data_IF_794120970041
#
_entry.id   IF_794120970041
#
_cell.length_a   1.000
_cell.length_b   1.000
_cell.length_c   1.000
_cell.angle_alpha   90.00
_cell.angle_beta   90.00
_cell.angle_gamma   90.00
#
_symmetry.space_group_name_H-M   'P 1'
#
loop_
_entity.id
_entity.type
_entity.pdbx_description
1 polymer ?
#
# COMPACT_ATOMS: atom_id res chain seq x y z
N UNK A 1 1.03 6.22 -17.35
CA UNK A 1 2.36 6.43 -16.80
C UNK A 1 2.34 5.33 -15.87
N UNK A 2 2.98 4.68 -15.37
CA UNK A 2 3.07 3.75 -14.45
C UNK A 2 4.50 3.62 -13.89
N UNK A 3 4.57 3.77 -12.50
CA UNK A 3 5.38 3.47 -11.33
C UNK A 3 5.86 2.16 -10.51
N UNK A 4 6.80 2.32 -9.95
CA UNK A 4 6.93 1.25 -9.06
C UNK A 4 8.00 1.09 -8.05
N UNK A 5 8.43 -0.21 -7.44
CA UNK A 5 9.36 -0.10 -6.09
C UNK A 5 10.62 -1.04 -7.22
N UNK A 6 11.80 -0.70 -6.90
CA UNK A 6 13.10 -1.41 -7.06
C UNK A 6 13.49 -2.79 -5.86
N UNK A 7 12.72 -2.66 -4.99
CA UNK A 7 12.92 -3.10 -3.62
C UNK A 7 11.80 -2.69 -2.23
N UNK A 8 12.14 -3.25 -0.83
CA UNK A 8 11.48 -3.50 -0.15
C UNK A 8 12.25 -1.92 0.79
N UNK A 9 11.50 -1.20 1.48
CA UNK A 9 12.12 0.36 2.41
C UNK A 9 11.38 1.35 1.65
N UNK A 10 12.08 2.43 2.56
CA UNK A 10 12.05 3.84 1.78
C UNK A 10 12.46 4.34 0.41
N UNK A 11 11.80 5.16 -0.56
CA UNK A 11 13.09 5.65 -1.40
C UNK A 11 13.26 4.62 -2.82
N UNK A 12 12.45 3.91 -3.12
CA UNK A 12 12.62 2.44 -3.73
C UNK A 12 11.88 2.99 -5.03
N UNK A 13 10.92 3.81 -5.32
CA UNK A 13 10.64 4.48 -6.40
C UNK A 13 11.15 4.91 -7.77
N UNK A 14 11.03 3.68 -8.82
CA UNK A 14 11.22 3.76 -10.14
C UNK A 14 10.02 3.98 -11.08
N UNK A 15 10.70 4.19 -12.30
CA UNK A 15 9.26 4.05 -13.48
C UNK A 15 9.50 2.73 -13.80
N UNK A 16 8.03 1.91 -13.97
CA UNK A 16 8.12 0.68 -15.03
C UNK A 16 8.30 0.79 -15.98
N UNK A 17 9.83 1.01 -16.45
CA UNK A 17 10.26 0.83 -17.44
C UNK A 17 11.45 -0.59 -17.74
N UNK A 18 11.75 -1.13 -18.66
CA UNK A 18 12.18 -2.09 -19.21
C UNK A 18 13.84 -2.01 -18.67
N UNK A 19 14.28 -1.18 -18.93
CA UNK A 19 15.48 -0.48 -18.70
C UNK A 19 15.66 0.25 -17.66
N UNK A 20 14.76 1.00 -16.76
CA UNK A 20 14.89 1.50 -15.54
C UNK A 20 14.37 0.29 -14.38
N UNK A 21 14.33 -1.15 -14.42
CA UNK A 21 13.97 -2.23 -13.72
C UNK A 21 15.55 -2.91 -13.81
N UNK A 22 15.97 -3.12 -12.31
CA UNK A 22 16.82 -4.41 -11.91
C UNK A 22 16.39 -5.21 -12.85
N UNK A 23 17.62 -5.74 -13.15
CA UNK A 23 18.19 -7.09 -13.57
C UNK A 23 17.07 -8.39 -12.66
N UNK A 24 16.85 -8.26 -11.62
CA UNK A 24 16.29 -9.55 -10.64
C UNK A 24 14.77 -9.27 -11.33
N UNK A 25 14.31 -8.07 -10.78
CA UNK A 25 12.86 -7.63 -11.75
C UNK A 25 12.84 -8.21 -13.00
N UNK A 26 13.77 -8.18 -13.98
CA UNK A 26 13.87 -7.87 -15.18
C UNK A 26 13.85 -9.86 -14.90
N UNK A 27 14.34 -10.56 -14.67
CA UNK A 27 14.50 -12.11 -14.85
C UNK A 27 12.94 -12.62 -14.64
N UNK A 28 11.87 -12.01 -13.34
CA UNK A 28 11.41 -12.46 -13.14
C UNK A 28 9.82 -12.22 -14.05
N UNK A 29 9.87 -11.19 -14.51
CA UNK A 29 8.90 -10.32 -15.65
C UNK A 29 9.80 -11.72 -17.03
N UNK A 30 10.64 -12.01 -17.02
CA UNK A 30 11.28 -12.69 -18.15
C UNK A 30 11.05 -14.30 -18.56
N UNK A 31 9.77 -14.82 -17.24
CA UNK A 31 9.25 -16.47 -17.14
C UNK A 31 7.67 -16.28 -17.34
N UNK A 32 7.26 -17.40 -18.43
CA UNK A 32 6.37 -17.46 -18.97
C UNK A 32 5.22 -17.88 -17.40
N UNK A 33 4.30 -18.34 -17.57
CA UNK A 33 3.20 -18.76 -16.41
C UNK A 33 3.42 -20.31 -15.63
N UNK A 34 4.56 -21.23 -16.52
CA UNK A 34 4.92 -22.28 -15.99
C UNK A 34 6.60 -21.98 -15.23
N UNK A 35 6.96 -20.99 -15.07
CA UNK A 35 8.20 -20.37 -14.55
C UNK A 35 9.14 -20.15 -15.31
N UNK A 36 9.34 -21.03 -16.46
CA UNK A 36 10.35 -20.92 -17.46
C UNK A 36 10.37 -19.22 -18.70
N UNK A 37 12.04 -19.38 -18.59
CA UNK A 37 12.45 -18.39 -19.08
C UNK A 37 12.00 -18.36 -20.62
N UNK A 38 11.88 -16.90 -21.08
CA UNK A 38 10.62 -17.21 -22.93
C UNK A 38 11.99 -16.17 -23.39
N UNK A 39 12.09 -15.46 -23.06
CA UNK A 39 12.85 -14.26 -23.87
C UNK A 39 12.23 -12.40 -23.94
N UNK A 40 10.51 -13.02 -23.65
CA UNK A 40 9.75 -12.22 -23.72
C UNK A 40 9.37 -11.22 -22.75
N UNK A 41 10.38 -10.52 -21.41
CA UNK A 41 10.09 -10.11 -20.48
C UNK A 41 10.01 -8.80 -20.81
N UNK A 42 10.44 -8.03 -21.72
CA UNK A 42 10.66 -6.29 -22.11
C UNK A 42 9.10 -6.59 -23.43
N UNK A 43 8.67 -7.46 -23.72
CA UNK A 43 7.04 -7.60 -24.61
C UNK A 43 5.95 -7.69 -23.58
N UNK A 44 6.34 -8.61 -22.57
CA UNK A 44 5.41 -8.41 -21.19
C UNK A 44 5.23 -7.77 -20.83
N UNK A 45 6.34 -6.48 -20.38
CA UNK A 45 6.42 -5.67 -19.25
C UNK A 45 5.48 -4.29 -20.52
N UNK A 46 5.75 -4.47 -21.93
CA UNK A 46 4.76 -3.65 -22.75
C UNK A 46 3.19 -3.89 -23.07
N UNK A 47 2.97 -5.02 -22.83
CA UNK A 47 1.60 -6.01 -22.88
C UNK A 47 1.25 -4.99 -21.18
N UNK A 48 1.77 -5.26 -20.32
CA UNK A 48 1.32 -4.99 -18.73
C UNK A 48 1.52 -3.40 -18.77
N UNK A 49 2.05 -2.60 -19.64
CA UNK A 49 1.68 -1.44 -20.11
C UNK A 49 0.61 -0.78 -20.53
N UNK A 50 -0.22 -1.57 -21.57
CA UNK A 50 -1.29 -1.40 -22.01
C UNK A 50 -1.11 -1.72 -23.76
N UNK A 51 -0.11 -2.08 -23.95
CA UNK A 51 0.07 -2.34 -25.65
C UNK A 51 -0.49 -3.69 -25.68
N UNK A 52 -0.98 -3.92 -26.89
CA UNK A 52 -2.27 -4.69 -27.04
C UNK A 52 -1.49 -5.66 -28.87
N UNK A 53 -0.05 -4.84 -29.45
CA UNK A 53 0.08 -5.63 -29.98
C UNK A 53 0.51 -7.35 -30.49
N UNK A 54 0.85 -7.62 -29.32
CA UNK A 54 0.98 -9.29 -28.77
C UNK A 54 -0.05 -9.88 -28.22
N UNK A 55 -1.81 -9.29 -28.13
CA UNK A 55 -2.82 -10.24 -27.94
C UNK A 55 -2.92 -11.24 -29.17
N UNK A 56 -3.68 -12.11 -28.49
CA UNK A 56 -3.66 -13.46 -29.50
C UNK A 56 -2.88 -14.27 -29.91
N UNK A 57 -1.45 -13.48 -30.07
CA UNK A 57 0.02 -14.35 -30.58
C UNK A 57 0.50 -14.96 -29.39
N UNK A 58 1.21 -14.29 -28.44
CA UNK A 58 1.87 -14.27 -27.36
C UNK A 58 1.48 -14.05 -26.18
N UNK A 59 0.56 -13.49 -26.04
CA UNK A 59 -0.44 -13.35 -24.52
C UNK A 59 -1.52 -13.16 -24.87
N UNK A 60 -2.72 -13.59 -23.74
CA UNK A 60 -4.01 -13.31 -24.11
C UNK A 60 -4.55 -12.40 -24.73
N UNK A 61 -5.80 -12.61 -24.95
CA UNK A 61 -6.58 -11.23 -25.51
C UNK A 61 -7.17 -10.43 -24.35
N UNK A 62 -7.20 -9.26 -24.10
CA UNK A 62 -7.92 -8.53 -22.83
C UNK A 62 -9.28 -7.83 -23.61
N UNK A 63 -9.91 -8.12 -22.52
CA UNK A 63 -11.54 -7.45 -22.89
C UNK A 63 -11.57 -6.14 -22.41
N UNK A 64 -10.63 -5.46 -21.37
CA UNK A 64 -9.63 -4.10 -21.35
C UNK A 64 -8.68 -4.08 -20.83
N UNK A 65 -8.33 -3.47 -20.94
CA UNK A 65 -6.89 -2.68 -20.21
C UNK A 65 -6.70 -2.68 -18.99
N UNK A 66 -7.63 -1.74 -18.54
CA UNK A 66 -8.09 -1.85 -16.91
C UNK A 66 -8.16 -3.79 -16.83
N UNK A 67 -7.29 -4.31 -15.21
CA UNK A 67 -8.02 -5.36 -15.10
C UNK A 67 -8.95 -5.52 -14.25
N UNK A 68 -9.46 -6.65 -14.01
CA UNK A 68 -10.78 -7.13 -13.35
C UNK A 68 -10.63 -6.47 -11.49
N UNK A 69 -11.67 -5.88 -11.44
CA UNK A 69 -11.51 -5.21 -9.45
C UNK A 69 -12.67 -5.94 -9.28
N UNK A 70 -12.24 -6.64 -8.41
CA UNK A 70 -13.23 -7.87 -7.50
C UNK A 70 -13.39 -7.32 -5.82
N UNK A 71 -12.73 -7.24 -5.50
CA UNK A 71 -12.60 -6.85 -3.61
C UNK A 71 -12.10 -5.63 -3.39
N UNK A 72 -11.42 -4.92 -4.53
CA UNK A 72 -10.98 -3.35 -3.51
C UNK A 72 -11.90 -2.53 -4.82
N UNK A 73 -12.16 -1.60 -2.85
CA UNK A 73 -13.35 -0.66 -3.23
C UNK A 73 -12.27 0.81 -4.02
N UNK A 74 -13.21 1.38 -4.98
CA UNK A 74 -12.65 2.75 -5.19
C UNK A 74 -12.49 3.91 -3.89
N UNK A 75 -11.55 4.44 -3.81
CA UNK A 75 -11.46 5.30 -2.73
C UNK A 75 -11.34 7.27 -3.65
N UNK A 76 -12.04 7.87 -3.25
CA UNK A 76 -12.26 8.97 -3.48
C UNK A 76 -11.33 9.59 -2.66
N UNK A 77 -10.38 10.94 -3.44
CA UNK A 77 -9.45 11.92 -2.13
C UNK A 77 -9.93 12.91 -3.17
N UNK A 78 -10.21 14.33 -2.42
CA UNK A 78 -10.58 15.56 -3.24
C UNK A 78 -9.36 16.00 -2.41
N UNK A 79 -9.78 17.65 -1.94
CA UNK A 79 -9.50 18.38 -0.90
C UNK A 79 -8.99 17.67 0.30
N UNK A 80 -8.21 18.09 1.24
CA UNK A 80 -7.91 17.94 2.60
C UNK A 80 -9.41 17.76 3.55
N UNK A 81 -9.51 16.15 4.27
CA UNK A 81 -10.68 16.83 5.00
C UNK A 81 -10.25 15.60 6.44
N UNK A 82 -9.37 15.45 6.71
CA UNK A 82 -8.86 14.90 7.92
C UNK A 82 -9.33 15.54 9.31
N UNK A 83 -9.47 17.30 9.42
CA UNK A 83 -10.29 17.63 10.08
C UNK A 83 -9.09 18.08 11.50
N UNK A 84 -8.19 17.93 11.23
CA UNK A 84 -7.12 18.34 12.20
C UNK A 84 -7.09 19.80 12.90
N UNK A 85 -6.76 20.18 13.93
CA UNK A 85 -7.22 21.43 14.70
C UNK A 85 -5.39 21.59 14.42
N UNK A 86 -5.26 23.43 14.66
CA UNK A 86 -3.69 23.87 14.71
C UNK A 86 -2.96 23.78 16.48
N UNK A 87 -3.95 23.29 17.04
CA UNK A 87 -4.00 23.06 18.80
C UNK A 87 -2.91 21.82 19.34
N UNK A 88 -2.20 21.09 18.67
CA UNK A 88 -1.29 20.33 19.03
C UNK A 88 -0.61 20.40 20.15
N UNK A 89 -0.25 19.30 21.20
CA UNK A 89 0.74 19.92 22.17
C UNK A 89 1.93 20.56 21.66
N UNK A 90 2.27 21.30 23.04
CA UNK A 90 3.47 22.11 22.76
C UNK A 90 4.93 21.04 22.80
N UNK A 91 5.34 21.40 21.70
CA UNK A 91 7.08 20.56 21.60
C UNK A 91 6.76 19.63 20.12
N UNK A 92 5.31 19.31 19.98
CA UNK A 92 4.85 18.34 18.59
C UNK A 92 5.97 19.16 17.20
N UNK A 93 5.71 18.45 16.67
CA UNK A 93 6.45 18.61 15.12
C UNK A 93 5.33 19.95 14.27
N UNK A 94 4.20 19.42 14.64
CA UNK A 94 2.88 20.17 14.33
C UNK A 94 2.55 21.49 14.74
N UNK A 95 3.18 21.59 16.30
CA UNK A 95 2.84 22.70 16.91
C UNK A 95 4.30 24.05 16.39
N UNK A 96 5.35 23.19 16.27
CA UNK A 96 6.58 24.15 15.97
C UNK A 96 6.19 24.17 14.74
N UNK A 97 5.11 23.72 13.60
CA UNK A 97 5.33 24.31 12.51
C UNK A 97 3.97 25.03 12.25
N UNK A 98 3.14 24.90 12.97
CA UNK A 98 1.94 26.11 12.79
C UNK A 98 2.59 27.37 13.45
N UNK A 99 3.54 27.52 14.24
CA UNK A 99 3.77 28.62 14.74
C UNK A 99 5.18 29.44 13.72
N UNK A 100 5.25 28.72 12.61
CA UNK A 100 5.69 29.13 11.53
C UNK A 100 4.92 29.06 10.67
N UNK A 101 3.79 29.31 10.65
CA UNK A 101 2.78 29.40 9.45
C UNK A 101 2.54 28.22 8.55
N UNK A 102 2.99 26.82 8.97
CA UNK A 102 2.80 25.85 8.36
C UNK A 102 1.89 25.20 8.85
N UNK A 103 0.39 25.49 9.37
CA UNK A 103 -0.47 25.01 9.68
C UNK A 103 -1.70 23.84 9.05
N UNK A 104 -1.90 23.31 9.93
CA UNK A 104 -2.99 22.19 9.13
C UNK A 104 -4.26 23.19 8.16
N UNK A 105 -4.28 23.97 8.62
CA UNK A 105 -5.37 24.91 8.11
C UNK A 105 -5.15 25.32 6.57
N UNK A 106 -3.73 25.93 6.80
CA UNK A 106 -3.43 26.27 5.44
C UNK A 106 -2.44 25.40 4.44
N UNK A 107 -2.85 24.12 5.03
CA UNK A 107 -2.62 22.51 3.77
C UNK A 107 -3.86 22.53 3.23
N UNK A 108 -4.52 22.75 4.17
CA UNK A 108 -6.13 22.61 3.53
C UNK A 108 -6.59 23.91 2.68
N UNK A 109 -6.15 25.16 2.88
CA UNK A 109 -6.78 25.90 2.22
C UNK A 109 -5.47 25.67 0.73
N UNK A 110 -4.55 25.46 0.83
CA UNK A 110 -3.38 25.45 -0.19
C UNK A 110 -4.25 24.14 -1.30
N UNK A 111 -5.01 23.13 -0.99
CA UNK A 111 -4.78 21.56 -1.24
C UNK A 111 -6.59 21.76 -1.57
N UNK A 112 -7.29 22.67 -1.18
CA UNK A 112 -8.80 22.72 -1.69
C UNK A 112 -9.19 22.32 -3.03
N UNK A 113 -8.44 22.95 -4.12
CA UNK A 113 -8.45 22.09 -5.25
C UNK A 113 -7.90 21.12 -5.71
N UNK A 114 -7.55 20.84 -4.86
CA UNK A 114 -6.65 19.40 -5.32
C UNK A 114 -7.97 18.29 -6.39
N UNK A 115 -7.05 18.31 -7.62
CA UNK A 115 -8.29 17.77 -8.48
C UNK A 115 -8.33 16.04 -7.98
N UNK A 116 -9.75 16.37 -7.99
CA UNK A 116 -10.40 14.73 -7.55
C UNK A 116 -9.91 13.49 -8.21
N UNK A 117 -9.31 12.54 -7.45
CA UNK A 117 -9.21 11.36 -8.29
C UNK A 117 -9.69 10.14 -7.11
N UNK A 118 -9.41 9.06 -8.35
CA UNK A 118 -10.31 8.16 -7.38
C UNK A 118 -8.84 6.83 -7.53
N UNK A 119 -8.48 6.35 -6.28
CA UNK A 119 -7.71 4.91 -6.28
C UNK A 119 -8.52 3.91 -6.13
N UNK A 120 -7.39 2.94 -7.23
CA UNK A 120 -8.62 1.75 -6.68
C UNK A 120 -7.53 0.35 -7.02
N UNK A 121 -7.69 -0.54 -6.30
CA UNK A 121 -6.37 -1.65 -7.00
C UNK A 121 -7.03 -2.75 -7.33
N UNK A 122 -6.50 -3.57 -9.10
CA UNK A 122 -7.14 -4.17 -10.14
C UNK A 122 -6.07 -5.44 -10.05
N UNK A 123 -6.80 -6.45 -10.78
CA UNK A 123 -5.98 -7.71 -10.64
C UNK A 123 -5.02 -7.79 -11.67
N UNK A 124 -4.90 -6.65 -12.69
CA UNK A 124 -3.71 -6.30 -13.45
C UNK A 124 -2.43 -5.93 -12.88
N UNK A 125 -2.62 -6.03 -11.71
CA UNK A 125 -0.90 -6.10 -10.84
C UNK A 125 -1.01 -4.45 -10.18
N UNK A 126 -2.12 -3.71 -10.49
CA UNK A 126 -1.92 -2.27 -10.34
C UNK A 126 -2.98 -1.60 -9.30
N UNK A 127 -2.27 -0.52 -8.34
CA UNK A 127 -3.33 -0.04 -8.15
C UNK A 127 -3.43 1.28 -9.27
N UNK A 128 -5.07 2.08 -9.75
CA UNK A 128 -4.90 2.75 -10.45
C UNK A 128 -5.09 4.53 -9.68
N UNK A 129 -5.09 5.38 -10.35
CA UNK A 129 -5.16 6.56 -10.03
C UNK A 129 -6.49 7.32 -11.09
N UNK A 130 -7.60 7.33 -10.97
CA UNK A 130 -8.42 7.88 -11.95
C UNK A 130 -9.11 9.50 -12.17
N UNK A 131 -8.41 9.97 -13.22
CA UNK A 131 -9.26 11.50 -12.57
C UNK A 131 -10.65 11.25 -12.94
N UNK A 132 -11.29 11.52 -11.62
CA UNK A 132 -12.45 11.61 -10.78
C UNK A 132 -13.42 13.33 -11.14
N UNK A 133 -13.08 14.18 -12.02
CA UNK A 133 -13.52 15.47 -12.16
C UNK A 133 -15.16 15.37 -13.17
N UNK A 134 -15.64 15.84 -13.31
CA UNK A 134 -16.42 16.09 -13.75
C UNK A 134 -16.11 16.62 -15.36
N UNK A 135 -15.27 16.59 -15.63
CA UNK A 135 -14.85 17.29 -17.17
C UNK A 135 -14.48 16.15 -18.30
N UNK A 136 -14.04 16.84 -19.35
CA UNK A 136 -14.01 15.93 -20.16
C UNK A 136 -12.68 14.80 -20.61
N UNK A 137 -11.76 15.46 -19.09
CA UNK A 137 -10.76 14.46 -18.66
C UNK A 137 -11.20 13.38 -17.27
N UNK A 138 -12.57 13.66 -16.58
CA UNK A 138 -12.95 12.31 -15.98
C UNK A 138 -12.96 10.96 -16.62
N UNK A 139 -12.68 9.69 -15.72
CA UNK A 139 -12.67 8.69 -16.46
C UNK A 139 -10.81 8.13 -16.62
N UNK A 140 -10.11 9.47 -17.30
CA UNK A 140 -8.88 9.18 -17.56
C UNK A 140 -8.04 8.71 -16.52
N UNK A 141 -7.28 7.48 -16.65
CA UNK A 141 -6.09 7.30 -15.92
C UNK A 141 -5.03 8.41 -16.10
N UNK A 142 -4.44 8.95 -14.43
CA UNK A 142 -3.81 9.61 -14.25
C UNK A 142 -2.24 8.87 -14.15
N UNK A 143 -1.99 8.12 -13.70
CA UNK A 143 -0.99 7.33 -13.40
C UNK A 143 -1.38 5.53 -12.60
N UNK A 144 -0.33 4.74 -12.37
CA UNK A 144 -0.78 3.56 -11.91
C UNK A 144 0.54 2.97 -11.45
N UNK A 145 0.51 2.37 -10.29
CA UNK A 145 1.87 1.75 -8.99
C UNK A 145 1.82 0.36 -9.38
N UNK A 146 2.75 -0.09 -9.57
CA UNK A 146 2.92 -1.82 -9.08
C UNK A 146 3.89 -1.88 -8.12
N UNK A 147 3.17 -2.92 -7.23
CA UNK A 147 3.85 -3.08 -6.00
C UNK A 147 5.07 -3.86 -6.11
N UNK A 148 6.15 -3.91 -5.91
CA UNK A 148 7.34 -4.85 -5.97
C UNK A 148 6.60 -6.65 -5.19
N UNK A 149 5.91 -6.54 -4.10
CA UNK A 149 6.04 -7.47 -3.85
C UNK A 149 4.98 -8.47 -4.98
N UNK A 150 4.55 -8.07 -5.67
CA UNK A 150 4.39 -8.69 -7.13
C UNK A 150 5.03 -9.45 -7.62
N UNK A 151 5.84 -8.92 -8.09
CA UNK A 151 7.11 -9.60 -9.18
C UNK A 151 6.94 -10.73 -9.55
N UNK A 152 6.87 -11.72 -8.46
CA UNK A 152 7.10 -12.99 -8.77
C UNK A 152 5.77 -13.80 -9.12
N UNK A 153 4.85 -13.07 -9.64
CA UNK A 153 3.49 -13.62 -9.77
C UNK A 153 3.42 -12.54 -10.75
N UNK A 154 3.55 -11.23 -11.13
CA UNK A 154 3.35 -10.57 -12.34
C UNK A 154 3.34 -10.93 -13.66
N UNK A 155 4.49 -11.92 -14.05
CA UNK A 155 4.36 -11.94 -15.51
C UNK A 155 3.13 -13.06 -15.79
N UNK A 156 2.31 -13.68 -14.88
CA UNK A 156 1.14 -14.78 -15.17
C UNK A 156 0.09 -13.83 -15.52
N UNK A 157 -0.05 -12.51 -15.56
CA UNK A 157 -0.80 -11.35 -16.01
C UNK A 157 -1.10 -11.79 -17.18
N UNK A 158 0.28 -12.09 -18.31
CA UNK A 158 0.28 -12.06 -19.38
C UNK A 158 -0.22 -13.13 -20.16
N UNK A 159 -0.10 -14.35 -19.03
CA UNK A 159 -0.01 -15.78 -19.79
C UNK A 159 -1.44 -15.99 -20.48
N UNK A 160 -0.86 -16.71 -21.79
CA UNK A 160 -1.82 -17.49 -22.82
C UNK A 160 -3.52 -17.89 -22.32
N UNK A 161 -2.96 -18.58 -21.35
CA UNK A 161 -4.46 -19.07 -20.42
C UNK A 161 -4.83 -18.56 -19.87
N UNK A 162 -4.79 -17.31 -19.35
CA UNK A 162 -4.74 -16.47 -18.36
C UNK A 162 -5.97 -16.77 -17.41
N UNK A 163 -5.64 -17.12 -15.91
CA UNK A 163 -6.89 -17.37 -15.24
C UNK A 163 -6.84 -16.12 -13.94
N UNK A 164 -7.49 -15.80 -13.78
CA UNK A 164 -8.00 -14.47 -13.20
C UNK A 164 -7.09 -14.73 -11.71
N UNK A 165 -6.05 -14.25 -11.23
CA UNK A 165 -4.77 -14.31 -10.39
C UNK A 165 -5.27 -12.88 -9.24
N UNK A 166 -5.59 -13.40 -8.13
CA UNK A 166 -5.57 -12.04 -6.87
C UNK A 166 -4.64 -11.47 -7.16
N UNK A 167 -4.14 -10.09 -7.15
CA UNK A 167 -2.84 -8.85 -7.19
C UNK A 167 -3.37 -7.87 -6.11
N UNK A 168 -3.51 -6.44 -6.70
CA UNK A 168 -4.10 -5.60 -5.96
C UNK A 168 -5.14 -5.27 -5.87
N UNK A 169 -5.70 -6.69 -4.35
CA UNK A 169 -7.19 -6.59 -4.40
C UNK A 169 -7.62 -5.48 -2.88
N UNK A 170 -6.70 -5.08 -2.34
CA UNK A 170 -7.07 -4.68 -0.79
C UNK A 170 -8.04 -3.47 -1.45
N UNK A 171 -8.98 -2.55 -0.36
CA UNK A 171 -9.62 -1.38 -0.80
C UNK A 171 -8.31 -0.45 0.30
N UNK A 172 -7.43 0.86 -0.19
CA UNK A 172 -6.37 1.44 -0.04
C UNK A 172 -7.08 2.39 0.77
N UNK A 173 -6.58 3.22 2.00
CA UNK A 173 -6.77 4.09 2.45
C UNK A 173 -5.74 5.15 2.59
N UNK A 174 -6.61 6.49 3.01
CA UNK A 174 -5.80 7.45 3.00
C UNK A 174 -5.67 8.04 4.28
N UNK A 175 -4.93 9.26 4.66
CA UNK A 175 -4.82 9.97 6.00
C UNK A 175 -3.87 11.42 6.09
N UNK A 176 -4.36 12.15 5.84
CA UNK A 176 -3.28 13.38 6.45
C UNK A 176 -2.46 13.35 7.39
N UNK A 177 -1.03 13.49 7.39
CA UNK A 177 0.06 12.80 8.22
C UNK A 177 1.16 14.25 8.16
N UNK A 178 1.77 14.22 8.96
CA UNK A 178 2.87 15.48 9.35
C UNK A 178 3.93 14.82 9.50
N UNK A 179 5.00 14.90 8.86
CA UNK A 179 6.45 14.62 8.54
C UNK A 179 7.23 15.16 7.64
N UNK A 180 8.54 14.82 7.99
CA UNK A 180 9.43 16.56 7.15
C UNK A 180 9.45 17.61 7.56
N UNK A 181 8.36 18.28 8.40
CA UNK A 181 8.39 19.74 8.31
C UNK A 181 7.04 19.70 7.67
N UNK A 182 6.25 19.40 7.10
CA UNK A 182 5.10 19.57 6.38
C UNK A 182 3.71 18.55 6.65
N UNK A 183 2.47 18.97 5.84
CA UNK A 183 1.75 18.21 5.80
C UNK A 183 1.67 17.33 4.68
N UNK A 184 1.01 16.14 4.64
CA UNK A 184 1.58 15.01 3.37
C UNK A 184 -0.09 14.40 3.50
N UNK A 185 -1.13 13.98 2.35
CA UNK A 185 -1.74 13.18 2.20
C UNK A 185 -1.36 11.88 1.61
N UNK A 186 -1.24 10.72 3.13
CA UNK A 186 -0.86 9.73 2.97
C UNK A 186 -1.82 8.71 2.04
N UNK A 187 -1.66 7.57 0.95
CA UNK A 187 -2.11 6.80 0.80
C UNK A 187 -1.63 5.09 1.09
N UNK A 188 -1.95 4.46 1.89
CA UNK A 188 -1.67 2.92 1.59
C UNK A 188 -2.57 2.11 1.14
N UNK A 189 -1.63 1.08 0.67
CA UNK A 189 -2.22 0.08 -0.09
C UNK A 189 -1.87 -1.56 0.46
N UNK A 190 -2.54 -2.52 0.40
CA UNK A 190 -2.27 -4.03 0.55
C UNK A 190 -2.80 -4.25 -0.92
N UNK A 191 -2.65 -6.09 -0.37
CA UNK A 191 -2.66 -6.69 -2.06
C UNK A 191 -3.62 -8.14 -1.56
N UNK A 192 -4.32 -8.15 -0.29
CA UNK A 192 -5.09 -9.39 0.24
C UNK A 192 -4.44 -10.63 -0.20
N UNK A 193 -4.83 -11.51 -1.04
CA UNK A 193 -4.34 -12.69 -1.46
C UNK A 193 -3.15 -12.10 -2.66
N UNK A 194 -3.11 -11.78 -3.11
CA UNK A 194 -1.79 -11.19 -4.11
C UNK A 194 -0.78 -11.06 -3.62
N UNK A 195 -0.70 -10.94 -2.45
CA UNK A 195 0.76 -10.71 -1.91
C UNK A 195 0.91 -10.22 -0.49
N UNK A 196 2.37 -10.69 0.18
CA UNK A 196 2.34 -10.30 1.78
C UNK A 196 2.94 -9.04 1.94
N UNK A 197 2.52 -8.06 1.57
CA UNK A 197 2.88 -6.96 1.25
C UNK A 197 2.06 -5.39 1.12
N UNK A 198 2.58 -4.43 2.17
CA UNK A 198 2.11 -2.90 1.90
C UNK A 198 2.49 -2.12 1.67
N UNK A 199 2.13 -1.07 1.16
CA UNK A 199 3.16 0.13 0.29
C UNK A 199 2.37 1.54 0.53
N UNK A 200 3.08 2.52 0.94
CA UNK A 200 2.87 3.94 1.18
C UNK A 200 3.12 4.91 -0.05
N UNK A 201 2.00 5.74 -1.15
CA UNK A 201 2.38 7.06 -1.72
C UNK A 201 2.06 7.93 -1.05
N UNK A 202 3.02 8.93 -1.39
CA UNK A 202 2.03 10.38 -1.28
C UNK A 202 1.52 10.95 -2.36
N UNK A 203 -0.04 11.16 -2.05
CA UNK A 203 -0.87 11.49 -3.15
C UNK A 203 -1.33 12.97 -2.22
N UNK A 204 -0.40 13.97 -2.58
CA UNK A 204 -0.66 15.32 -1.70
C UNK A 204 -0.71 15.68 -3.23
N UNK A 205 0.25 15.55 -4.10
CA UNK A 205 -0.14 16.08 -5.04
C UNK A 205 -0.85 14.91 -6.55
N UNK A 206 -1.80 15.09 -6.98
CA UNK A 206 -2.39 14.06 -7.46
C UNK A 206 -2.17 13.66 -9.03
N UNK A 207 -1.01 14.33 -9.57
CA UNK A 207 -0.36 13.78 -10.77
C UNK A 207 1.01 13.20 -10.17
N UNK A 208 1.85 12.23 -11.20
CA UNK A 208 3.20 11.64 -10.65
C UNK A 208 3.79 11.45 -12.25
N UNK A 209 5.06 11.50 -12.09
CA UNK A 209 6.10 11.70 -13.08
C UNK A 209 7.04 10.84 -13.09
N UNK A 210 7.38 9.51 -14.53
CA UNK A 210 8.13 8.66 -14.48
C UNK A 210 9.70 8.88 -14.29
N UNK A 211 10.20 10.68 -14.35
CA UNK A 211 11.11 11.24 -13.63
C UNK A 211 11.45 11.44 -12.33
N UNK A 212 10.76 11.11 -11.93
CA UNK A 212 10.67 11.63 -10.14
C UNK A 212 9.71 10.79 -9.31
N UNK A 213 9.91 9.46 -9.56
CA UNK A 213 8.86 8.59 -8.81
C UNK A 213 9.28 8.67 -7.15
N UNK A 214 10.32 8.65 -6.63
CA UNK A 214 10.31 9.04 -5.22
C UNK A 214 10.04 10.31 -4.64
N UNK A 215 9.29 11.26 -5.18
CA UNK A 215 8.40 11.96 -4.62
C UNK A 215 6.92 11.46 -4.70
N UNK A 216 6.52 10.21 -4.91
CA UNK A 216 5.42 9.19 -5.19
C UNK A 216 5.28 8.18 -4.13
N UNK A 217 6.40 7.37 -4.61
CA UNK A 217 6.48 6.15 -3.58
C UNK A 217 7.34 6.72 -2.64
N UNK A 218 6.73 6.18 -1.04
CA UNK A 218 7.47 6.64 -0.31
C UNK A 218 8.31 5.46 0.43
N UNK A 219 7.64 4.26 0.29
CA UNK A 219 8.03 2.98 0.83
C UNK A 219 7.41 1.85 0.43
N UNK A 220 7.65 0.27 1.09
CA UNK A 220 7.10 -0.81 0.97
C UNK A 220 7.75 -1.45 1.92
N UNK A 221 6.69 -2.42 2.68
CA UNK A 221 6.59 -3.29 3.58
C UNK A 221 6.33 -4.81 3.55
N UNK A 222 7.08 -5.33 3.29
CA UNK A 222 6.53 -7.10 2.86
C UNK A 222 7.61 -7.88 3.79
N UNK A 223 7.12 -9.45 4.04
CA UNK A 223 7.47 -10.44 4.51
C UNK A 223 9.02 -10.72 4.15
N UNK A 224 9.58 -9.92 3.21
CA UNK A 224 11.52 -10.14 3.67
C UNK A 224 11.81 -8.79 4.20
N UNK A 225 11.05 -7.70 4.55
CA UNK A 225 11.73 -6.97 5.02
C UNK A 225 12.07 -6.64 6.44
N UNK A 226 13.08 -6.38 6.89
CA UNK A 226 13.61 -6.23 8.64
C UNK A 226 12.77 -6.19 9.08
N UNK A 227 12.35 -7.35 10.19
CA UNK A 227 11.22 -7.45 11.34
C UNK A 227 9.96 -7.77 10.40
N UNK A 228 9.72 -7.68 8.92
CA UNK A 228 8.66 -8.20 8.42
C UNK A 228 8.37 -9.62 8.32
N UNK A 229 9.18 -10.73 8.52
CA UNK A 229 8.66 -12.52 8.63
C UNK A 229 7.50 -12.76 9.28
N UNK A 230 7.07 -12.08 10.12
CA UNK A 230 5.30 -12.48 10.99
C UNK A 230 4.44 -11.85 9.38
N UNK A 231 4.45 -10.87 8.50
CA UNK A 231 3.65 -10.58 7.85
C UNK A 231 3.29 -11.72 6.92
N UNK A 232 1.36 -11.70 6.50
CA UNK A 232 0.78 -12.74 6.05
C UNK A 232 0.24 -11.56 4.67
N UNK A 233 -0.84 -12.41 4.43
CA UNK A 233 -1.67 -11.80 3.69
C UNK A 233 -2.35 -10.63 3.75
N UNK A 234 -2.68 -9.82 2.92
CA UNK A 234 -3.21 -8.44 3.62
C UNK A 234 -4.25 -7.98 3.78
N UNK A 235 -5.40 -8.89 3.78
CA UNK A 235 -6.68 -8.88 4.20
C UNK A 235 -7.26 -7.53 5.00
N UNK A 236 -6.27 -7.62 6.34
CA UNK A 236 -6.52 -6.69 7.01
C UNK A 236 -6.00 -5.08 6.47
N UNK A 237 -7.14 -4.28 6.99
CA UNK A 237 -7.51 -2.99 6.55
C UNK A 237 -5.97 -1.90 7.27
N UNK A 238 -4.75 -1.43 6.74
CA UNK A 238 -4.23 -0.57 7.38
C UNK A 238 -4.82 0.52 8.17
N UNK A 239 -4.12 0.77 9.50
CA UNK A 239 -4.45 1.96 10.19
C UNK A 239 -3.92 3.17 10.11
N UNK A 240 -3.81 4.94 10.22
CA UNK A 240 -2.63 5.65 10.28
C UNK A 240 -3.06 6.07 11.85
N UNK A 241 -2.14 6.22 12.49
CA UNK A 241 -2.14 7.15 13.76
C UNK A 241 -0.48 8.22 14.07
N UNK A 242 -0.92 8.94 15.04
CA UNK A 242 -0.48 9.68 15.51
C UNK A 242 0.16 9.67 16.96
N UNK A 243 0.94 8.94 17.21
CA UNK A 243 1.74 8.50 18.51
C UNK A 243 2.27 9.44 19.74
N UNK A 244 2.37 9.38 20.77
CA UNK A 244 2.87 10.42 21.55
C UNK A 244 4.46 11.09 21.24
N UNK A 245 5.02 9.90 20.69
CA UNK A 245 6.62 10.65 20.34
C UNK A 245 6.67 11.42 19.60
N UNK A 246 5.74 11.47 18.63
CA UNK A 246 5.73 13.25 17.67
C UNK A 246 5.30 12.07 16.52
N UNK A 247 5.47 11.13 16.22
CA UNK A 247 5.71 10.13 15.08
C UNK A 247 4.23 10.10 14.69
N UNK A 248 4.20 10.03 13.12
CA UNK A 248 2.62 9.25 12.54
C UNK A 248 3.02 8.06 12.07
N UNK A 249 2.71 7.14 12.18
CA UNK A 249 2.69 5.41 11.87
C UNK A 249 1.50 5.07 10.94
N UNK A 250 2.02 3.50 10.63
CA UNK A 250 0.99 3.11 9.87
C UNK A 250 0.82 1.59 10.68
N UNK A 251 -0.62 1.10 11.26
CA UNK A 251 -0.41 0.11 12.11
C UNK A 251 -0.92 -0.84 10.94
N UNK A 252 -0.23 -1.61 11.09
CA UNK A 252 0.10 -2.83 9.45
C UNK A 252 -0.82 -4.27 10.35
N UNK A 253 -2.15 -4.80 10.17
CA UNK A 253 -2.01 -6.16 10.94
C UNK A 253 -1.62 -7.18 10.33
N UNK A 254 -0.81 -8.07 10.99
CA UNK A 254 -0.02 -9.56 10.09
C UNK A 254 -0.83 -10.20 9.08
N UNK A 255 -2.27 -9.84 8.60
CA UNK A 255 -3.07 -10.31 7.98
C UNK A 255 -3.22 -11.91 8.01
N UNK A 256 -3.26 -12.65 6.78
CA UNK A 256 -3.75 -14.10 7.08
C UNK A 256 -2.56 -15.22 6.48
N UNK A 257 -2.37 -16.62 6.79
CA UNK A 257 -2.19 -17.58 5.94
C UNK A 257 -2.89 -18.59 5.54
N UNK A 258 -2.55 -19.07 4.32
CA UNK A 258 -3.40 -20.31 3.83
C UNK A 258 -3.99 -21.46 4.79
N UNK A 259 -5.07 -21.93 5.34
CA UNK A 259 -4.57 -23.45 5.80
C UNK A 259 -3.24 -24.47 5.19
N UNK A 260 -2.46 -25.18 6.03
CA UNK A 260 -1.33 -25.83 5.47
C UNK A 260 0.20 -25.31 4.91
N UNK A 261 -0.86 -23.53 5.19
CA UNK A 261 0.87 -22.90 4.62
C UNK A 261 2.20 -23.62 5.64
N UNK A 262 3.09 -23.39 4.16
CA UNK A 262 4.80 -23.90 5.09
C UNK A 262 5.31 -22.73 5.70
N UNK A 263 4.90 -21.82 5.53
CA UNK A 263 5.49 -20.38 6.10
C UNK A 263 6.06 -19.86 7.44
N UNK A 264 6.84 -20.11 7.91
CA UNK A 264 7.42 -20.37 9.28
C UNK A 264 6.02 -19.49 10.05
N UNK A 265 5.88 -18.00 9.75
CA UNK A 265 4.91 -17.15 10.40
C UNK A 265 4.03 -17.89 10.52
N UNK A 266 3.32 -18.77 9.63
CA UNK A 266 1.80 -19.35 9.65
C UNK A 266 1.70 -20.57 10.89
N UNK A 267 3.14 -20.57 11.22
CA UNK A 267 2.84 -21.59 12.56
C UNK A 267 2.99 -20.82 14.71
N UNK A 268 3.46 -19.70 14.04
CA UNK A 268 3.41 -19.10 15.44
C UNK A 268 2.26 -19.01 16.04
N UNK A 269 2.41 -18.84 17.91
CA UNK A 269 1.37 -19.19 18.54
C UNK A 269 0.24 -17.90 18.59
N UNK A 270 0.45 -16.58 17.86
CA UNK A 270 0.44 -14.93 18.53
C UNK A 270 0.11 -14.51 17.03
N UNK A 271 -0.64 -13.62 16.80
CA UNK A 271 -0.89 -12.62 15.89
C UNK A 271 -0.13 -11.20 15.96
N UNK A 272 0.28 -10.57 15.12
CA UNK A 272 1.44 -9.39 15.13
C UNK A 272 0.11 -7.83 14.51
N UNK A 273 0.68 -7.15 15.33
CA UNK A 273 0.98 -5.75 14.54
C UNK A 273 2.08 -5.04 14.49
N UNK A 274 2.23 -4.96 13.35
CA UNK A 274 3.02 -4.02 12.91
C UNK A 274 2.83 -2.38 13.15
N UNK A 275 4.16 -1.66 13.71
CA UNK A 275 3.81 -0.10 13.62
C UNK A 275 4.95 0.61 12.86
N UNK A 276 4.46 0.58 11.89
CA UNK A 276 5.61 1.73 10.69
C UNK A 276 5.24 2.68 10.54
N UNK A 277 6.76 3.58 10.77
CA UNK A 277 6.89 4.60 10.70
C UNK A 277 6.23 5.47 8.98
N UNK A 278 5.46 5.99 9.56
CA UNK A 278 4.59 6.58 7.90
C UNK A 278 5.09 7.14 7.02
N UNK A 279 6.36 7.95 7.12
CA UNK A 279 6.79 8.55 6.09
C UNK A 279 8.33 7.63 5.35
N UNK A 280 8.62 6.22 6.11
CA UNK A 280 10.00 5.49 5.68
C UNK A 280 9.31 4.49 5.82
N UNK A 281 8.40 4.03 6.58
CA UNK A 281 7.83 2.26 6.24
C UNK A 281 8.83 1.63 7.39
N UNK A 282 9.95 2.45 8.14
CA UNK A 282 10.69 1.38 8.89
C UNK A 282 9.79 0.72 10.60
N UNK A 283 10.28 -0.31 10.64
CA UNK A 283 9.36 -0.99 11.93
C UNK A 283 9.72 -0.46 13.36
N UNK A 284 8.93 0.37 13.52
CA UNK A 284 9.40 1.58 15.33
C UNK A 284 8.98 -0.08 15.99
N UNK A 285 7.87 -1.09 16.16
CA UNK A 285 7.29 -1.75 16.87
C UNK A 285 6.68 -2.90 16.42
N UNK A 286 6.94 -4.07 16.69
CA UNK A 286 6.36 -5.32 16.86
C UNK A 286 5.12 -5.78 17.66
N UNK A 287 3.95 -5.78 17.95
CA UNK A 287 2.98 -5.91 18.98
C UNK A 287 2.63 -7.39 18.44
N UNK A 288 2.68 -8.11 19.26
CA UNK A 288 2.39 -9.57 19.71
C UNK A 288 1.23 -10.25 20.58
N UNK A 289 0.28 -10.68 20.10
CA UNK A 289 -1.06 -11.40 20.59
C UNK A 289 0.00 -12.28 21.90
N UNK A 290 -0.76 -12.07 22.91
CA UNK A 290 -0.33 -13.13 23.89
C UNK A 290 -0.16 -14.85 23.50
N UNK A 291 1.02 -14.69 23.66
CA UNK A 291 1.06 -16.34 23.37
C UNK A 291 0.79 -17.27 24.66
N UNK A 292 -0.30 -16.81 26.21
CA UNK A 292 -0.32 -17.27 26.84
C UNK A 292 -1.53 -18.80 26.27
N UNK A 293 -1.37 -19.94 26.31
CA UNK A 293 -2.56 -21.07 25.65
C UNK A 293 -3.75 -20.65 26.38
N UNK A 294 -4.88 -20.20 26.02
CA UNK A 294 -6.12 -19.82 26.44
C UNK A 294 -6.98 -21.45 25.57
N UNK A 295 -6.68 -22.10 24.45
CA UNK A 295 -7.39 -23.20 23.57
C UNK A 295 -6.86 -23.47 22.89
N UNK A 296 -6.83 -24.45 21.93
CA UNK A 296 -6.23 -25.19 21.08
C UNK A 296 -6.55 -24.76 19.99
N UNK A 297 -7.07 -23.55 19.62
CA UNK A 297 -7.54 -22.89 18.24
C UNK A 297 -6.33 -21.64 18.08
N UNK A 298 -5.55 -22.13 16.76
CA UNK A 298 -4.24 -21.40 16.56
C UNK A 298 -4.75 -19.85 15.91
N UNK A 299 -4.19 -18.90 16.14
CA UNK A 299 -4.44 -17.74 15.96
C UNK A 299 -3.70 -17.41 14.12
N UNK A 300 -4.18 -17.37 13.51
CA UNK A 300 -4.08 -16.90 11.86
C UNK A 300 -3.88 -15.91 11.37
N UNK A 301 -4.20 -14.45 12.05
CA UNK A 301 -4.26 -13.46 11.71
C UNK A 301 -4.85 -12.39 12.65
N UNK A 302 -4.43 -11.05 12.98
CA UNK A 302 -4.88 -10.04 13.07
C UNK A 302 -5.95 -8.89 12.67
N UNK A 303 -7.37 -8.63 12.94
CA UNK A 303 -8.14 -7.75 12.20
C UNK A 303 -7.74 -6.20 12.46
N UNK A 304 -8.43 -5.22 11.32
CA UNK A 304 -7.86 -3.89 11.41
C UNK A 304 -8.04 -3.43 12.52
N UNK A 305 -6.72 -2.85 13.00
CA UNK A 305 -6.67 -1.62 14.28
C UNK A 305 -7.46 -0.55 13.95
N UNK A 306 -8.43 -0.07 15.16
CA UNK A 306 -9.21 0.68 16.12
C UNK A 306 -8.01 1.91 16.57
N UNK A 307 -8.40 3.07 16.06
CA UNK A 307 -7.51 3.81 17.75
C UNK A 307 -8.05 4.91 18.50
N UNK A 308 -7.92 5.22 19.43
CA UNK A 308 -8.72 5.93 20.13
C UNK A 308 -7.60 7.03 21.00
N UNK A 309 -8.50 8.28 20.47
CA UNK A 309 -7.79 9.24 21.41
C UNK A 309 -8.85 9.79 22.37
N UNK A 310 -8.41 9.74 23.62
CA UNK A 310 -8.99 9.80 24.70
C UNK A 310 -9.04 11.36 26.04
N UNK A 311 -7.85 11.84 25.07
CA UNK A 311 -7.52 13.54 25.69
C UNK A 311 -8.36 14.32 24.32
N UNK A 312 -8.50 14.24 23.45
CA UNK A 312 -8.89 14.77 22.66
C UNK A 312 -8.09 15.89 21.85
N UNK A 313 -6.73 15.91 21.79
CA UNK A 313 -5.70 16.27 21.64
C UNK A 313 -5.12 16.01 20.43
N UNK A 314 -5.53 15.35 19.54
CA UNK A 314 -4.89 14.65 18.50
C UNK A 314 -3.91 13.70 18.29
N UNK A 315 -3.52 13.33 19.39
CA UNK A 315 -2.66 12.32 19.55
C UNK A 315 -3.59 10.90 20.03
N UNK A 316 -3.27 9.83 19.35
CA UNK A 316 -3.26 8.46 19.51
C UNK A 316 -2.68 7.98 21.00
N UNK A 317 -4.00 7.32 21.67
CA UNK A 317 -3.63 6.82 23.17
C UNK A 317 -3.16 5.50 23.16
N UNK A 318 -4.38 4.99 22.59
CA UNK A 318 -4.51 3.70 22.16
C UNK A 318 -5.05 3.13 20.77
N UNK A 319 -4.49 1.77 20.45
CA UNK A 319 -4.84 0.97 19.49
C UNK A 319 -5.82 -0.50 19.56
N UNK A 320 -6.96 -0.45 19.30
CA UNK A 320 -7.37 -2.13 19.49
C UNK A 320 -7.42 -3.08 18.35
N UNK A 321 -6.99 -4.02 18.11
CA UNK A 321 -7.36 -4.86 17.15
C UNK A 321 -7.35 -6.61 17.88
N UNK A 322 -8.38 -7.01 17.00
CA UNK A 322 -9.11 -8.13 17.44
C UNK A 322 -8.38 -9.44 16.51
N UNK A 323 -7.74 -10.64 17.41
CA UNK A 323 -7.74 -11.91 16.16
C UNK A 323 -8.43 -12.98 16.29
N UNK A 324 -7.95 -14.02 15.31
CA UNK A 324 -9.07 -14.76 15.66
C UNK A 324 -9.46 -15.85 16.78
N UNK A 325 -8.60 -15.69 17.47
CA UNK A 325 -8.61 -16.51 18.77
C UNK A 325 -9.83 -15.49 19.79
N UNK A 326 -10.01 -14.35 19.26
CA UNK A 326 -10.97 -13.32 20.30
C UNK A 326 -10.21 -12.73 21.15
N UNK A 327 -8.48 -12.54 21.08
CA UNK A 327 -7.85 -12.06 21.57
C UNK A 327 -7.53 -10.39 21.46
N UNK A 328 -7.72 -9.67 21.99
CA UNK A 328 -6.88 -8.27 21.81
C UNK A 328 -6.15 -7.93 22.07
N UNK A 329 -5.50 -6.74 21.29
CA UNK A 329 -4.20 -5.97 21.46
C UNK A 329 -4.18 -4.93 21.78
N UNK A 330 -4.03 -4.02 22.92
CA UNK A 330 -4.23 -2.56 23.14
C UNK A 330 -2.78 -2.18 23.30
N UNK A 331 -2.94 -1.04 22.34
CA UNK A 331 -1.51 0.02 22.38
C UNK A 331 -1.70 1.12 23.69
#
# INVERSE_FOLDING_TARGET
>A
MILTARGTGTGQGIALRWAALPTALQSLLDKDENGTTDGNGSTRLDFLRGDRGNEDSLFHRRGSVLGAVVNSQALYVAGPDSGYRDTFPTGTPEQIAASGGNTYERFVYTHRARAPTIYLGANDGMLHAIDATATAAGGNERWAYVPYALYATLSKVSAKNYVLQPMVDATPVERDVFFAGAWHTLLVGGLRLGGRGVYALDITNPAASEASPGAKVLWEFNHTSSGGGDLGYTYGQPNVGRLANGKWVVLVPAGYFANGSSDAAASNPYSSLFVLDAQTGALIRQIKTSSAPQTAVISYGLTAPVLGDYQNDQIDDAAFAGDLRGQFVAL
#
